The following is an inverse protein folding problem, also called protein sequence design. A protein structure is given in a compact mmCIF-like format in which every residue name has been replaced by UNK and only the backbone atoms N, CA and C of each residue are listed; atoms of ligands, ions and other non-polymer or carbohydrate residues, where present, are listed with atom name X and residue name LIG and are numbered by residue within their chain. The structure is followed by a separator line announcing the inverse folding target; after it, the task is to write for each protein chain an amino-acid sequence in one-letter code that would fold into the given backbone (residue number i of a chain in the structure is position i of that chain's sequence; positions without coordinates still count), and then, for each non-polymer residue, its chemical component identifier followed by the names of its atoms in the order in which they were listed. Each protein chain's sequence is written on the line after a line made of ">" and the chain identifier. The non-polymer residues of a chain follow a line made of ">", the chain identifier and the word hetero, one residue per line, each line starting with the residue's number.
data_IF_654580029683
#
_entry.id   IF_654580029683
#
_cell.length_a   1.000
_cell.length_b   1.000
_cell.length_c   1.000
_cell.angle_alpha   90.00
_cell.angle_beta   90.00
_cell.angle_gamma   90.00
#
_symmetry.space_group_name_H-M   'P 1'
#
loop_
_entity.id
_entity.type
_entity.pdbx_description
1 polymer ?
#
# COMPACT_ATOMS: atom_id res chain seq x y z
N UNK A 1 19.23 -22.95 2.71
CA UNK A 1 18.11 -23.03 3.33
C UNK A 1 17.38 -21.53 4.10
N UNK A 2 16.24 -21.47 3.33
CA UNK A 2 15.26 -20.13 3.27
C UNK A 2 14.22 -20.71 4.82
N UNK A 3 14.56 -20.26 5.72
CA UNK A 3 13.63 -19.76 6.83
C UNK A 3 12.64 -19.13 6.53
N UNK A 4 11.60 -19.28 6.06
CA UNK A 4 10.47 -19.18 6.11
C UNK A 4 9.93 -18.94 7.28
N UNK A 5 10.36 -17.94 8.30
CA UNK A 5 9.53 -18.28 10.00
C UNK A 5 8.01 -17.70 9.08
N UNK A 6 7.25 -18.28 9.88
CA UNK A 6 5.78 -18.57 10.07
C UNK A 6 5.11 -16.88 10.18
N UNK A 7 5.11 -16.06 9.78
CA UNK A 7 4.65 -14.59 10.06
C UNK A 7 3.63 -14.82 10.44
N UNK A 8 3.35 -14.25 11.92
CA UNK A 8 1.67 -14.37 12.15
C UNK A 8 1.13 -13.19 11.57
N UNK A 9 -0.11 -13.86 11.19
CA UNK A 9 -0.98 -12.80 10.71
C UNK A 9 -1.69 -11.79 11.56
N UNK A 10 -1.09 -10.63 11.51
CA UNK A 10 -1.13 -9.34 12.51
C UNK A 10 -2.14 -7.92 12.38
N UNK A 11 -1.68 -8.12 10.64
CA UNK A 11 -2.67 -7.24 10.31
C UNK A 11 -3.93 -7.52 9.70
N UNK A 12 -4.48 -6.39 10.55
CA UNK A 12 -6.23 -6.48 10.24
C UNK A 12 -6.78 -5.80 8.91
N UNK A 13 -7.31 -5.77 8.41
CA UNK A 13 -8.25 -5.18 7.45
C UNK A 13 -8.07 -3.68 7.93
N UNK A 14 -7.86 -2.71 6.91
CA UNK A 14 -8.40 -1.33 7.05
C UNK A 14 -9.80 -0.89 7.29
N UNK A 15 -10.69 -2.20 6.37
CA UNK A 15 -12.14 -1.63 6.43
C UNK A 15 -12.88 -1.73 7.55
N UNK A 16 -13.99 -1.07 7.80
CA UNK A 16 -14.35 -0.95 8.96
C UNK A 16 -15.44 -2.26 9.28
N UNK A 17 -15.52 -3.01 7.95
CA UNK A 17 -16.53 -3.79 8.51
C UNK A 17 -15.71 -4.93 7.61
N UNK A 18 -14.51 -5.24 7.75
CA UNK A 18 -13.65 -6.13 7.17
C UNK A 18 -12.66 -7.08 8.30
N UNK A 19 -13.22 -8.02 8.69
CA UNK A 19 -12.22 -8.80 9.57
C UNK A 19 -11.35 -9.98 9.62
N UNK A 20 -10.93 -9.56 7.92
CA UNK A 20 -9.57 -10.53 7.67
C UNK A 20 -8.50 -9.68 8.11
N UNK A 21 -7.42 -11.27 8.48
CA UNK A 21 -6.12 -10.55 8.61
C UNK A 21 -4.92 -11.09 7.67
N UNK A 22 -4.29 -10.19 7.23
CA UNK A 22 -3.12 -10.76 6.10
C UNK A 22 -1.38 -10.73 6.75
N UNK A 23 -1.00 -11.22 6.13
CA UNK A 23 0.74 -11.26 6.46
C UNK A 23 1.51 -10.20 5.84
N UNK A 24 1.08 -9.19 5.02
CA UNK A 24 1.43 -8.26 4.22
C UNK A 24 0.51 -7.15 4.16
N UNK A 25 1.23 -5.68 3.97
CA UNK A 25 0.54 -4.90 3.36
C UNK A 25 0.02 -4.81 1.85
N UNK A 26 0.86 -5.33 1.13
CA UNK A 26 0.34 -5.53 -0.31
C UNK A 26 -0.49 -6.12 -0.48
N UNK A 27 -0.77 -7.23 0.48
CA UNK A 27 -1.78 -8.23 0.75
C UNK A 27 -3.22 -7.93 0.72
N UNK A 28 -2.86 -7.18 2.19
CA UNK A 28 -4.04 -6.01 2.81
C UNK A 28 -4.95 -5.21 1.30
N UNK A 29 -4.09 -4.59 0.57
CA UNK A 29 -4.05 -3.56 -0.30
C UNK A 29 -4.59 -4.41 -1.36
N UNK A 30 -4.18 -5.60 -2.18
CA UNK A 30 -5.11 -6.37 -3.25
C UNK A 30 -6.56 -6.12 -2.65
N UNK A 31 -6.46 -6.89 -1.21
CA UNK A 31 -7.89 -7.01 -1.18
C UNK A 31 -9.16 -5.92 -0.89
N UNK A 32 -8.48 -4.63 -0.48
CA UNK A 32 -9.30 -3.06 -0.53
C UNK A 32 -9.32 -3.02 -2.23
N UNK A 33 -8.16 -3.09 -2.77
CA UNK A 33 -8.19 -2.65 -4.14
C UNK A 33 -9.24 -3.98 -5.30
N UNK A 34 -9.49 -4.80 -4.68
CA UNK A 34 -10.51 -5.72 -5.46
C UNK A 34 -12.05 -5.50 -4.70
N UNK A 35 -12.04 -4.68 -4.49
CA UNK A 35 -13.69 -4.17 -4.27
C UNK A 35 -14.35 -4.73 -3.07
N UNK A 36 -13.91 -5.18 -2.27
CA UNK A 36 -15.30 -6.07 -1.37
C UNK A 36 -15.26 -5.72 -0.59
N UNK A 37 -15.46 -4.21 0.21
CA UNK A 37 -15.46 -3.35 0.97
C UNK A 37 -16.47 -2.17 0.35
N UNK A 38 -16.47 -2.03 -0.57
CA UNK A 38 -17.69 -1.02 -1.32
C UNK A 38 -17.39 -1.72 -3.09
N UNK A 39 -18.37 -1.50 -3.47
CA UNK A 39 -18.52 -1.50 -5.16
C UNK A 39 -17.63 -1.00 -6.06
N UNK A 40 -17.32 -1.06 -7.27
CA UNK A 40 -16.19 -1.06 -8.04
C UNK A 40 -15.64 0.22 -8.24
N UNK A 41 -15.65 1.11 -7.11
CA UNK A 41 -14.85 2.71 -6.64
C UNK A 41 -13.93 2.35 -5.13
N UNK A 42 -13.47 0.86 -5.04
CA UNK A 42 -13.08 0.49 -3.81
C UNK A 42 -11.62 0.98 -4.37
N UNK A 43 -10.92 0.58 -5.72
CA UNK A 43 -9.65 1.08 -6.24
C UNK A 43 -9.71 2.45 -6.16
N UNK A 44 -10.39 3.42 -6.84
CA UNK A 44 -10.52 4.91 -6.94
C UNK A 44 -10.40 5.44 -5.63
N UNK A 45 -11.27 4.85 -4.45
CA UNK A 45 -10.87 5.64 -3.09
C UNK A 45 -9.74 5.50 -3.14
N UNK A 46 -9.24 4.24 -2.64
CA UNK A 46 -8.21 4.14 -2.07
C UNK A 46 -6.72 5.09 -2.32
N UNK A 47 -7.15 5.22 -3.93
CA UNK A 47 -5.98 6.11 -5.10
C UNK A 47 -6.33 7.30 -4.32
N UNK A 48 -7.50 8.14 -4.04
CA UNK A 48 -7.92 8.65 -3.96
C UNK A 48 -7.18 9.45 -2.52
N UNK A 49 -7.44 9.01 -1.50
CA UNK A 49 -6.74 8.64 -0.31
C UNK A 49 -4.64 8.85 -0.51
N UNK A 50 -4.68 8.67 -1.07
CA UNK A 50 -3.37 8.01 -1.16
C UNK A 50 -2.13 9.46 -2.13
N UNK A 51 -3.48 10.09 -2.65
CA UNK A 51 -3.53 11.65 -3.25
C UNK A 51 -3.37 12.68 -2.65
N UNK A 52 -4.48 12.30 -1.27
CA UNK A 52 -4.75 13.30 -0.22
C UNK A 52 -3.78 13.43 0.62
N UNK A 53 -2.53 12.35 0.86
CA UNK A 53 -1.34 12.25 1.27
C UNK A 53 -0.74 13.57 1.73
N UNK A 54 -0.36 13.88 2.02
CA UNK A 54 0.87 14.91 2.28
C UNK A 54 2.65 14.61 1.49
N UNK A 55 2.83 13.03 1.36
CA UNK A 55 3.76 12.49 0.81
C UNK A 55 3.30 12.46 -0.72
N UNK A 56 2.44 12.49 -1.14
CA UNK A 56 2.08 12.10 -2.96
C UNK A 56 3.09 12.28 -3.89
N UNK A 57 4.02 13.03 -3.56
CA UNK A 57 5.09 13.48 -4.83
C UNK A 57 6.16 12.79 -4.81
N UNK A 58 5.87 11.74 -3.60
CA UNK A 58 7.02 10.82 -3.50
C UNK A 58 7.00 9.45 -4.01
N UNK A 59 5.65 9.01 -4.42
CA UNK A 59 4.98 7.78 -4.74
C UNK A 59 4.13 8.16 -6.25
N UNK A 60 3.24 9.02 -6.23
CA UNK A 60 2.56 9.30 -7.87
C UNK A 60 3.08 10.34 -8.56
N UNK A 61 3.43 10.21 -9.39
CA UNK A 61 3.52 11.56 -10.65
C UNK A 61 2.42 12.05 -10.84
N UNK A 62 2.63 13.92 -10.66
CA UNK A 62 1.51 14.75 -11.12
C UNK A 62 1.15 14.65 -12.34
N UNK A 63 0.98 13.94 -12.83
CA UNK A 63 0.53 13.51 -14.58
C UNK A 63 -0.99 12.73 -14.55
N UNK A 64 -1.09 12.99 -16.02
CA UNK A 64 -2.58 12.12 -15.97
C UNK A 64 -2.34 10.91 -15.99
N UNK A 65 -1.26 10.42 -15.89
CA UNK A 65 -1.28 8.66 -15.32
C UNK A 65 -1.65 8.57 -14.22
N UNK A 66 -1.89 7.75 -14.21
CA UNK A 66 -3.00 6.76 -13.11
C UNK A 66 -2.26 6.46 -11.81
N UNK A 67 -0.88 5.52 -11.96
CA UNK A 67 -0.20 5.22 -11.40
C UNK A 67 0.53 5.16 -10.08
N UNK A 68 1.61 4.44 -9.35
CA UNK A 68 2.22 4.68 -8.70
C UNK A 68 4.10 4.76 -9.17
N UNK A 69 4.91 5.43 -8.42
CA UNK A 69 6.37 4.66 -8.33
C UNK A 69 7.21 4.53 -7.21
N UNK A 70 8.31 3.92 -7.66
CA UNK A 70 8.91 3.42 -6.04
C UNK A 70 10.35 5.02 -5.98
N UNK A 71 10.33 5.83 -4.99
CA UNK A 71 11.19 6.79 -5.10
C UNK A 71 12.04 5.98 -4.95
N UNK A 72 12.94 4.79 -4.48
CA UNK A 72 14.17 4.17 -4.58
C UNK A 72 14.96 3.90 -5.81
N UNK A 73 13.67 3.05 -6.81
CA UNK A 73 14.40 2.99 -7.82
C UNK A 73 13.81 3.23 -9.40
N UNK A 74 12.66 4.06 -9.09
CA UNK A 74 12.06 4.95 -10.09
C UNK A 74 11.66 4.34 -10.98
N UNK A 75 10.92 2.73 -10.43
CA UNK A 75 9.52 1.90 -11.05
C UNK A 75 8.28 2.07 -11.08
N UNK A 76 7.86 2.31 -12.32
CA UNK A 76 6.39 2.83 -11.98
C UNK A 76 5.56 1.08 -12.01
N UNK A 77 4.04 1.41 -11.46
CA UNK A 77 3.37 0.37 -10.98
C UNK A 77 1.90 1.03 -11.33
N UNK A 78 0.57 0.14 -11.78
CA UNK A 78 -0.65 0.69 -11.90
C UNK A 78 -1.22 0.43 -10.63
N UNK A 79 -0.72 -0.62 -9.62
CA UNK A 79 -1.63 -0.56 -8.10
C UNK A 79 -0.58 -0.21 -7.33
N UNK A 80 -2.02 0.27 -5.85
CA UNK A 80 -0.67 0.90 -4.44
C UNK A 80 -0.12 -0.67 -4.25
N UNK A 81 -1.04 -1.97 -4.12
CA UNK A 81 -0.33 -2.76 -4.22
C UNK A 81 0.63 -3.54 -4.31
N UNK A 82 1.10 -3.29 -5.74
CA UNK A 82 2.23 -3.69 -6.48
C UNK A 82 3.45 -2.67 -6.05
N UNK A 83 3.14 -1.45 -5.64
CA UNK A 83 4.47 -0.73 -5.16
C UNK A 83 4.46 -1.50 -4.24
N UNK A 84 4.11 -1.57 -2.77
CA UNK A 84 4.11 -2.26 -1.63
C UNK A 84 4.80 -3.88 -1.93
N UNK A 85 4.41 -4.44 -2.42
CA UNK A 85 4.82 -5.61 -2.84
C UNK A 85 6.25 -5.54 -3.44
N UNK A 86 6.45 -4.65 -4.32
CA UNK A 86 7.73 -4.34 -4.73
C UNK A 86 8.63 -4.00 -3.31
N UNK A 87 8.33 -3.12 -2.81
CA UNK A 87 9.17 -2.57 -1.11
C UNK A 87 9.38 -3.72 -0.25
N UNK A 88 8.14 -4.61 -0.32
CA UNK A 88 8.28 -5.49 0.59
C UNK A 88 9.69 -6.98 0.17
N UNK A 89 9.55 -6.67 -1.00
CA UNK A 89 10.38 -8.25 -1.73
C UNK A 89 12.07 -7.58 -2.22
N UNK A 90 12.05 -6.06 -2.22
CA UNK A 90 13.22 -5.70 -2.83
C UNK A 90 13.65 -5.09 -1.53
N UNK A 91 15.37 -5.54 -0.80
CA UNK A 91 15.70 -5.16 -0.26
C UNK A 91 16.31 -3.67 0.46
N UNK A 92 16.62 -3.20 -1.30
CA UNK A 92 16.72 -1.68 -1.64
C UNK A 92 16.11 -0.82 -1.56
N UNK A 93 14.99 -1.31 -1.49
CA UNK A 93 13.28 0.02 -1.52
C UNK A 93 13.06 -0.35 -0.20
N UNK A 94 13.28 -1.45 0.48
CA UNK A 94 12.10 -1.93 1.84
C UNK A 94 12.38 -0.63 2.58
N UNK A 95 13.68 0.47 3.02
CA UNK A 95 13.20 1.52 3.82
C UNK A 95 12.53 2.24 3.37
N UNK A 96 11.97 2.27 2.58
CA UNK A 96 10.66 3.13 2.21
C UNK A 96 9.18 2.48 3.35
N UNK A 97 9.63 1.46 3.43
CA UNK A 97 8.39 0.92 4.61
C UNK A 97 8.14 1.53 5.78
N UNK A 98 9.73 1.58 6.58
CA UNK A 98 10.36 1.71 7.27
C UNK A 98 9.91 3.72 8.44
N UNK A 99 9.53 3.92 9.39
CA UNK A 99 10.08 4.52 10.16
C UNK A 99 9.73 6.34 9.41
N UNK A 100 10.20 7.18 9.53
CA UNK A 100 9.36 8.69 8.57
C UNK A 100 9.38 8.89 7.01
N UNK A 101 9.52 7.26 6.53
CA UNK A 101 9.82 7.65 4.90
C UNK A 101 8.17 7.10 4.71
N UNK A 102 8.40 7.63 3.30
CA UNK A 102 7.13 8.19 2.32
C UNK A 102 6.41 6.99 2.29
N UNK A 103 6.14 5.59 2.31
CA UNK A 103 5.01 4.63 2.49
C UNK A 103 4.99 4.71 3.67
N UNK A 104 5.46 4.11 4.89
CA UNK A 104 5.62 3.95 6.21
C UNK A 104 4.16 4.84 7.11
N UNK A 105 5.25 7.08 6.22
CA UNK A 105 3.58 7.87 6.05
C UNK A 105 2.29 7.78 5.64
N UNK A 106 2.67 6.95 4.22
CA UNK A 106 0.74 6.46 3.55
C UNK A 106 0.31 5.90 4.36
N UNK A 107 0.98 4.60 4.52
CA UNK A 107 0.27 3.71 5.57
C UNK A 107 -0.12 3.96 6.78
N UNK A 108 0.13 5.01 7.52
CA UNK A 108 -0.60 5.24 8.58
C UNK A 108 -1.35 6.42 7.79
N UNK A 109 -1.25 6.86 7.22
CA UNK A 109 -2.45 7.97 6.68
C UNK A 109 -3.88 6.88 6.14
N UNK A 110 -3.81 5.78 5.47
CA UNK A 110 -4.69 5.14 5.10
C UNK A 110 -5.42 4.67 6.38
N UNK A 111 -4.41 3.80 7.20
CA UNK A 111 -5.08 3.66 8.52
C UNK A 111 -6.28 3.93 8.96
N UNK A 112 -6.01 5.67 9.10
CA UNK A 112 -6.48 6.82 9.86
C UNK A 112 -7.92 7.14 9.10
N UNK A 113 -8.11 6.92 7.34
CA UNK A 113 -8.78 7.32 6.40
C UNK A 113 -9.94 6.28 6.46
N UNK A 114 -9.32 5.03 6.44
CA UNK A 114 -10.20 3.93 6.27
C UNK A 114 -10.63 2.82 7.17
N UNK A 115 -10.31 3.34 8.85
CA UNK A 115 -10.98 2.80 10.13
C UNK A 115 -12.03 3.84 10.57
#
# INVERSE_FOLDING_TARGET
>A
MHQQKHQRRVLECYGRRCNQTFKSISGMLIHLESGYWQSSSAEDYIRDIARECYQNKKYIRDSFYIGYFCFACDKDFDHLSALWQHCEDSLSCSYLLQGQQCLAKLQRYLYRKLR
#
